data_IF_470789913299
#
_entry.id   IF_470789913299
#
_cell.length_a   1.000
_cell.length_b   1.000
_cell.length_c   1.000
_cell.angle_alpha   90.00
_cell.angle_beta   90.00
_cell.angle_gamma   90.00
#
_symmetry.space_group_name_H-M   'P 1'
#
loop_
_entity.id
_entity.type
_entity.pdbx_description
1 polymer ?
#
# COMPACT_ATOMS: atom_id res chain seq x y z
N UNK A 1 34.12 -18.32 -68.25
CA UNK A 1 34.14 -18.97 -66.90
C UNK A 1 33.66 -18.03 -65.90
N UNK A 2 32.36 -17.31 -66.02
CA UNK A 2 31.85 -16.53 -64.96
C UNK A 2 30.20 -16.37 -64.89
N UNK A 3 29.53 -16.40 -66.34
CA UNK A 3 28.09 -16.51 -66.09
C UNK A 3 27.67 -17.59 -65.42
N UNK A 4 27.91 -18.81 -64.80
CA UNK A 4 26.77 -19.77 -64.16
C UNK A 4 26.85 -19.29 -62.52
N UNK A 5 27.75 -18.84 -61.85
CA UNK A 5 27.94 -18.28 -60.73
C UNK A 5 27.07 -17.39 -60.00
N UNK A 6 26.67 -16.21 -61.07
CA UNK A 6 25.66 -14.91 -60.72
C UNK A 6 24.17 -15.21 -60.80
N UNK A 7 23.47 -16.83 -61.54
CA UNK A 7 22.26 -16.50 -61.51
C UNK A 7 22.34 -17.78 -60.33
N UNK A 8 22.97 -18.57 -59.39
CA UNK A 8 22.69 -18.87 -58.62
C UNK A 8 22.73 -18.43 -57.01
N UNK A 9 23.43 -17.16 -56.97
CA UNK A 9 23.13 -15.93 -55.86
C UNK A 9 21.86 -15.52 -56.36
N UNK A 10 20.93 -15.12 -56.94
CA UNK A 10 19.51 -14.78 -57.49
C UNK A 10 18.49 -15.30 -56.93
N UNK A 11 18.62 -16.61 -57.03
CA UNK A 11 17.89 -17.47 -57.17
C UNK A 11 17.92 -18.10 -55.27
N UNK A 12 18.57 -17.86 -54.82
CA UNK A 12 18.53 -18.17 -53.28
C UNK A 12 18.46 -17.32 -52.69
N UNK A 13 18.41 -15.80 -53.00
CA UNK A 13 17.84 -14.46 -52.65
C UNK A 13 16.43 -13.86 -52.87
N UNK A 14 16.28 -15.13 -53.92
CA UNK A 14 14.41 -14.83 -54.23
C UNK A 14 13.89 -15.88 -53.37
N UNK A 15 14.21 -17.20 -53.11
CA UNK A 15 13.59 -18.20 -52.27
C UNK A 15 13.37 -17.57 -50.80
N UNK A 16 14.24 -16.57 -49.84
CA UNK A 16 14.08 -16.06 -48.58
C UNK A 16 12.43 -15.19 -48.73
N UNK A 17 12.07 -14.51 -49.79
CA UNK A 17 11.00 -13.78 -49.45
C UNK A 17 9.97 -14.32 -49.50
N UNK A 18 9.72 -15.88 -49.94
CA UNK A 18 8.17 -16.06 -49.79
C UNK A 18 7.83 -16.65 -49.10
N UNK A 19 8.38 -16.81 -47.74
CA UNK A 19 8.29 -17.52 -46.44
C UNK A 19 7.34 -17.07 -45.30
N UNK A 20 7.17 -15.63 -45.19
CA UNK A 20 6.52 -14.77 -44.67
C UNK A 20 5.03 -14.52 -44.65
N UNK A 21 4.23 -15.25 -45.21
CA UNK A 21 2.72 -14.57 -45.65
C UNK A 21 1.71 -15.41 -44.86
N UNK A 22 2.13 -15.79 -43.62
CA UNK A 22 0.92 -16.25 -42.47
C UNK A 22 1.46 -15.43 -41.38
N UNK A 23 0.74 -14.08 -41.11
CA UNK A 23 0.59 -13.58 -40.05
C UNK A 23 -0.40 -14.34 -39.04
N UNK A 24 -0.02 -15.06 -38.27
CA UNK A 24 -0.99 -15.63 -37.20
C UNK A 24 -2.24 -14.91 -37.23
N UNK A 25 -3.23 -15.04 -37.51
CA UNK A 25 -4.63 -14.42 -37.26
C UNK A 25 -4.54 -14.29 -35.52
N UNK A 26 -4.06 -13.14 -35.22
CA UNK A 26 -4.57 -12.94 -33.84
C UNK A 26 -5.77 -13.29 -33.35
N UNK A 27 -5.85 -14.36 -32.62
CA UNK A 27 -6.81 -14.75 -31.95
C UNK A 27 -7.66 -13.89 -31.17
N UNK A 28 -8.88 -13.18 -32.05
CA UNK A 28 -9.45 -11.66 -31.36
C UNK A 28 -10.75 -13.06 -30.71
N UNK A 29 -9.90 -12.82 -29.75
CA UNK A 29 -10.81 -13.26 -28.34
C UNK A 29 -11.90 -11.80 -28.23
N UNK A 30 -13.24 -11.91 -27.66
CA UNK A 30 -13.14 -10.76 -27.61
C UNK A 30 -13.16 -10.43 -26.39
N UNK A 31 -12.44 -9.30 -25.90
CA UNK A 31 -12.21 -8.87 -24.46
C UNK A 31 -13.46 -8.14 -23.68
N UNK A 32 -13.53 -9.35 -23.16
CA UNK A 32 -15.04 -8.65 -22.22
C UNK A 32 -14.54 -8.09 -20.96
N UNK A 33 -14.43 -6.94 -20.91
CA UNK A 33 -14.24 -6.37 -19.48
C UNK A 33 -14.56 -6.76 -18.54
N UNK A 34 -13.75 -6.95 -17.19
CA UNK A 34 -13.72 -7.30 -15.98
C UNK A 34 -14.88 -6.18 -15.54
N UNK A 35 -15.89 -6.98 -15.08
CA UNK A 35 -16.62 -5.77 -14.20
C UNK A 35 -16.72 -6.40 -12.37
N UNK A 36 -16.23 -5.16 -12.07
CA UNK A 36 -16.24 -5.02 -10.81
C UNK A 36 -17.40 -4.22 -10.59
N UNK A 37 -18.10 -4.95 -9.19
CA UNK A 37 -19.54 -4.23 -8.67
C UNK A 37 -18.74 -3.12 -8.00
N UNK A 38 -19.31 -1.75 -7.84
CA UNK A 38 -19.04 -1.06 -7.14
C UNK A 38 -20.37 -0.44 -6.38
N UNK A 39 -20.49 -0.52 -4.98
CA UNK A 39 -21.46 -0.59 -4.15
C UNK A 39 -22.22 1.16 -4.33
N UNK A 40 -23.20 0.79 -4.19
CA UNK A 40 -24.42 1.92 -4.25
C UNK A 40 -24.17 2.88 -3.08
N UNK A 41 -23.74 4.23 -3.11
CA UNK A 41 -23.55 5.33 -2.26
C UNK A 41 -24.76 5.35 -1.90
N UNK A 42 -25.27 5.46 -0.47
CA UNK A 42 -26.20 6.14 0.60
C UNK A 42 -26.82 7.57 -0.38
N UNK A 43 -27.79 7.96 -0.40
CA UNK A 43 -27.98 9.29 -0.48
C UNK A 43 -27.68 10.20 0.34
N UNK A 44 -26.77 10.98 -0.18
CA UNK A 44 -26.81 12.06 0.41
C UNK A 44 -25.05 11.95 1.07
N UNK A 45 -24.38 11.01 0.99
CA UNK A 45 -23.10 10.36 1.23
C UNK A 45 -22.21 11.49 0.18
N UNK A 46 -20.68 12.28 0.36
CA UNK A 46 -20.40 12.73 0.26
C UNK A 46 -19.02 12.10 -0.10
N UNK A 47 -18.53 12.28 -1.16
CA UNK A 47 -17.11 11.07 -1.61
C UNK A 47 -16.07 12.01 -0.58
N UNK A 48 -14.65 11.52 -0.53
CA UNK A 48 -13.86 11.87 0.81
C UNK A 48 -12.77 13.02 -0.43
N UNK A 49 -13.14 12.92 -1.33
CA UNK A 49 -11.88 13.99 -2.49
C UNK A 49 -11.86 15.26 -2.05
N UNK A 50 -10.69 16.00 -1.43
CA UNK A 50 -10.84 17.29 -0.98
C UNK A 50 -11.39 17.19 0.80
N UNK A 51 -11.65 16.48 1.63
CA UNK A 51 -11.95 16.21 2.84
C UNK A 51 -10.68 17.28 3.70
N UNK A 52 -11.73 17.92 4.08
CA UNK A 52 -10.56 18.79 5.29
C UNK A 52 -11.27 18.70 6.55
N UNK A 53 -10.20 18.90 7.55
CA UNK A 53 -10.40 19.08 8.96
C UNK A 53 -9.70 19.53 9.53
N UNK A 54 -10.50 20.36 10.84
CA UNK A 54 -9.97 21.16 11.45
C UNK A 54 -8.56 20.54 11.84
N UNK A 55 -7.30 22.34 11.69
CA UNK A 55 -6.04 22.38 12.31
C UNK A 55 -6.25 22.05 13.83
N UNK A 56 -5.29 20.71 13.74
CA UNK A 56 -4.49 20.34 15.33
C UNK A 56 -3.36 20.44 15.29
N UNK A 57 -3.01 21.32 16.64
CA UNK A 57 -1.71 21.60 16.82
C UNK A 57 -0.77 20.91 17.20
N UNK A 58 -1.31 19.77 17.93
CA UNK A 58 -0.30 18.54 18.12
C UNK A 58 -1.46 17.42 18.00
N UNK A 59 -0.88 16.28 17.43
CA UNK A 59 -1.64 15.40 16.82
C UNK A 59 -1.51 14.46 17.87
N UNK A 60 -2.45 13.55 18.41
CA UNK A 60 -2.66 12.56 19.52
C UNK A 60 -2.58 11.09 18.73
N UNK A 61 -1.43 10.62 19.44
CA UNK A 61 -1.53 9.55 18.10
C UNK A 61 -1.60 8.10 18.80
N UNK A 62 -2.35 6.88 18.70
CA UNK A 62 -2.40 5.51 19.28
C UNK A 62 -2.11 4.60 17.99
N UNK A 63 -1.19 4.00 18.44
CA UNK A 63 -0.07 2.54 17.62
C UNK A 63 -0.77 1.35 17.45
N UNK A 64 -1.24 0.63 16.75
CA UNK A 64 -2.04 -0.75 16.68
C UNK A 64 -0.55 -1.55 15.65
N UNK A 65 -0.22 -2.64 17.15
CA UNK A 65 1.18 -3.14 16.20
C UNK A 65 2.37 -2.58 16.12
N UNK A 66 3.26 -3.06 17.22
CA UNK A 66 4.31 -2.22 17.39
C UNK A 66 5.96 -3.38 17.32
N UNK A 67 5.51 -4.84 15.81
CA UNK A 67 6.18 -5.39 15.45
C UNK A 67 7.34 -4.79 15.14
N UNK A 68 8.01 -5.23 13.96
CA UNK A 68 9.14 -5.50 12.66
C UNK A 68 8.83 -3.59 12.10
N UNK A 69 7.73 -3.62 11.50
CA UNK A 69 7.60 -2.01 11.04
C UNK A 69 7.00 -1.06 12.05
N UNK A 70 6.30 -1.20 12.93
CA UNK A 70 5.95 -0.80 13.96
C UNK A 70 6.61 -0.32 14.87
N UNK A 71 7.74 -0.78 15.17
CA UNK A 71 8.64 -0.20 16.52
C UNK A 71 9.53 0.44 15.81
N UNK A 72 9.99 0.51 14.53
CA UNK A 72 10.75 1.67 13.59
C UNK A 72 10.27 2.66 13.35
N UNK A 73 8.72 2.71 13.22
CA UNK A 73 7.60 4.11 13.00
C UNK A 73 7.49 4.80 14.34
N UNK A 74 7.29 4.10 15.61
CA UNK A 74 7.51 4.40 16.99
C UNK A 74 8.54 5.61 16.84
N UNK A 75 9.83 4.77 16.44
CA UNK A 75 11.21 5.92 16.70
C UNK A 75 11.31 6.77 15.73
N UNK A 76 10.19 6.92 14.37
CA UNK A 76 10.58 7.89 13.27
C UNK A 76 9.80 8.68 13.71
N UNK A 77 8.54 8.37 14.20
CA UNK A 77 7.48 9.46 14.75
C UNK A 77 7.75 10.45 15.72
N UNK A 78 8.73 10.17 16.57
CA UNK A 78 9.40 10.91 17.70
C UNK A 78 9.76 11.90 16.90
N UNK A 79 10.17 12.12 16.10
CA UNK A 79 10.91 12.97 14.98
C UNK A 79 10.22 14.31 14.10
N UNK A 80 8.63 14.07 14.92
CA UNK A 80 7.68 14.61 13.68
C UNK A 80 7.00 16.09 14.54
N UNK A 81 7.37 16.75 14.22
CA UNK A 81 7.18 18.23 15.13
C UNK A 81 5.55 17.73 14.88
N UNK A 82 4.62 18.58 16.31
CA UNK A 82 3.50 18.74 16.68
C UNK A 82 3.02 17.07 16.66
N UNK A 83 3.11 16.22 16.65
CA UNK A 83 3.18 14.60 16.84
C UNK A 83 3.49 14.36 19.10
N UNK A 84 2.42 13.71 19.42
CA UNK A 84 2.63 12.75 20.89
C UNK A 84 2.07 11.74 20.65
N UNK A 85 2.14 10.61 20.78
CA UNK A 85 2.10 9.40 21.05
C UNK A 85 1.65 9.08 22.36
N UNK A 86 0.42 8.80 22.52
CA UNK A 86 -0.23 8.17 23.64
C UNK A 86 -0.72 7.34 24.21
N UNK A 87 -0.33 6.21 23.18
CA UNK A 87 -0.87 4.55 23.25
C UNK A 87 -0.07 3.75 22.48
N UNK A 88 0.11 3.01 22.37
CA UNK A 88 0.79 1.79 22.39
C UNK A 88 0.14 0.17 22.36
N UNK A 89 0.03 -0.48 21.06
CA UNK A 89 -1.33 -2.06 21.07
C UNK A 89 -0.38 -2.72 20.09
N UNK A 90 0.10 -4.19 21.42
CA UNK A 90 0.46 -5.31 20.08
C UNK A 90 -0.26 -6.22 20.99
N UNK A 91 -0.27 -7.45 20.07
CA UNK A 91 -1.14 -8.73 20.87
C UNK A 91 -0.14 -9.41 21.98
N UNK A 92 1.39 -9.10 21.70
CA UNK A 92 2.45 -9.28 22.11
C UNK A 92 2.51 -7.86 23.51
N UNK A 93 3.07 -8.27 24.62
CA UNK A 93 3.36 -7.67 25.78
C UNK A 93 4.81 -7.20 25.59
N UNK A 94 6.07 -7.63 25.00
CA UNK A 94 7.39 -7.75 25.21
C UNK A 94 7.51 -6.65 23.84
N UNK A 95 6.42 -6.85 22.84
CA UNK A 95 6.78 -5.69 21.67
C UNK A 95 6.59 -4.55 22.14
N UNK A 96 5.33 -4.24 23.32
CA UNK A 96 4.85 -2.79 23.40
C UNK A 96 5.86 -2.82 24.91
N UNK A 97 6.40 -3.50 25.91
CA UNK A 97 7.78 -2.69 26.72
C UNK A 97 8.89 -2.41 25.55
N UNK A 98 9.24 -3.14 24.58
CA UNK A 98 10.39 -2.51 23.91
C UNK A 98 9.93 -0.95 22.41
N UNK A 99 8.63 -0.61 22.75
CA UNK A 99 8.34 0.09 22.07
C UNK A 99 8.26 1.58 23.05
N UNK A 100 7.55 1.02 24.29
CA UNK A 100 7.43 2.32 25.51
C UNK A 100 9.35 2.23 25.59
N UNK A 101 9.67 1.79 25.57
CA UNK A 101 11.47 1.92 26.16
C UNK A 101 12.01 3.12 25.07
N UNK A 102 11.92 2.61 23.72
CA UNK A 102 12.51 3.15 22.33
C UNK A 102 11.51 5.16 22.92
N UNK A 103 10.02 4.89 23.17
CA UNK A 103 9.65 6.01 23.01
C UNK A 103 10.03 6.61 23.83
N UNK A 104 10.45 6.26 25.50
CA UNK A 104 10.80 6.93 26.58
C UNK A 104 12.05 7.61 25.89
N UNK A 105 13.38 6.93 25.88
CA UNK A 105 14.53 7.34 25.15
C UNK A 105 14.46 7.84 24.20
N UNK A 106 13.77 8.18 23.38
CA UNK A 106 13.37 9.41 22.45
C UNK A 106 13.23 10.35 23.07
N UNK A 107 12.83 10.41 24.32
CA UNK A 107 12.44 11.41 25.10
C UNK A 107 11.13 12.11 25.18
N UNK A 108 10.11 11.26 24.55
CA UNK A 108 8.96 11.22 24.51
C UNK A 108 8.43 11.02 25.81
N UNK A 109 7.27 11.74 26.55
CA UNK A 109 5.96 10.81 27.56
C UNK A 109 5.96 9.46 27.47
N UNK A 110 5.55 8.63 28.43
CA UNK A 110 5.06 7.66 28.78
C UNK A 110 3.94 7.01 27.62
N UNK A 111 3.60 5.94 26.96
CA UNK A 111 2.13 6.17 26.61
C UNK A 111 1.61 5.14 27.18
N UNK A 112 -0.12 5.41 27.01
CA UNK A 112 -0.77 3.82 27.85
C UNK A 112 -0.43 2.88 26.41
N UNK A 113 -0.44 1.74 27.76
CA UNK A 113 -0.25 0.24 26.93
C UNK A 113 -1.14 -0.69 26.88
N UNK A 114 -1.34 -1.40 25.65
CA UNK A 114 -2.38 -2.43 25.87
C UNK A 114 -2.23 -3.85 24.93
N UNK A 115 -2.45 -4.76 26.17
CA UNK A 115 -1.72 -6.04 25.18
C UNK A 115 -2.31 -7.33 25.81
N UNK A 116 -2.01 -8.54 24.99
CA UNK A 116 -2.39 -9.86 25.48
C UNK A 116 -3.77 -10.21 25.22
N UNK A 117 -4.74 -9.58 24.53
CA UNK A 117 -6.20 -9.59 24.34
C UNK A 117 -6.00 -9.35 22.69
N UNK A 118 -6.75 -10.10 21.64
CA UNK A 118 -7.18 -9.91 20.05
C UNK A 118 -7.60 -8.93 20.37
N UNK A 119 -8.53 -8.51 21.26
CA UNK A 119 -9.33 -7.40 21.19
C UNK A 119 -9.29 -5.75 21.77
N UNK A 120 -7.55 -6.27 22.57
CA UNK A 120 -7.02 -4.76 22.99
C UNK A 120 -7.13 -3.37 22.58
N UNK A 121 -6.61 -3.71 21.29
CA UNK A 121 -6.83 -2.58 20.48
C UNK A 121 -7.77 -1.48 20.26
N UNK A 122 -9.17 -2.41 20.23
CA UNK A 122 -10.66 -1.93 20.86
C UNK A 122 -10.09 -0.39 21.61
N UNK A 123 -10.00 -0.76 23.17
CA UNK A 123 -9.86 0.31 24.50
C UNK A 123 -8.43 1.04 23.88
N UNK A 124 -8.18 1.24 22.98
CA UNK A 124 -7.13 2.44 22.35
C UNK A 124 -7.96 3.07 21.79
N UNK A 125 -8.54 2.69 20.41
CA UNK A 125 -9.64 3.29 19.92
C UNK A 125 -10.34 4.09 19.69
N UNK A 126 -11.10 3.56 21.25
CA UNK A 126 -12.45 4.26 22.37
C UNK A 126 -11.71 5.28 23.28
N UNK A 127 -10.33 5.74 22.83
CA UNK A 127 -9.97 6.56 24.10
C UNK A 127 -10.14 8.00 23.47
N UNK A 128 -10.56 9.06 24.08
CA UNK A 128 -10.86 10.71 23.71
C UNK A 128 -9.90 11.69 23.73
N UNK A 129 -8.79 11.32 24.35
CA UNK A 129 -7.39 12.00 23.42
C UNK A 129 -6.34 11.05 22.70
N UNK A 130 -7.41 10.74 21.71
CA UNK A 130 -6.52 10.16 20.26
C UNK A 130 -7.37 10.72 19.44
N UNK A 131 -6.59 11.50 18.48
CA UNK A 131 -7.09 11.96 17.53
C UNK A 131 -6.91 11.18 15.75
N UNK A 132 -5.54 9.99 16.10
CA UNK A 132 -5.36 9.46 15.11
C UNK A 132 -4.95 7.82 15.01
N UNK A 133 -4.98 6.94 14.77
CA UNK A 133 -4.57 5.86 15.04
C UNK A 133 -3.98 5.04 13.63
N UNK A 134 -2.62 5.00 13.76
CA UNK A 134 -1.98 4.21 13.38
C UNK A 134 -1.78 2.47 13.11
N UNK A 135 -2.22 2.12 12.45
CA UNK A 135 -2.68 0.66 12.37
C UNK A 135 -1.21 -0.07 11.15
N UNK A 136 -0.65 -0.61 11.86
CA UNK A 136 0.99 -1.74 11.68
C UNK A 136 0.95 -3.15 11.36
N UNK A 137 -0.30 -3.42 11.48
CA UNK A 137 -0.48 -4.90 12.13
C UNK A 137 0.07 -5.82 11.45
N UNK A 138 -0.71 -7.22 11.06
CA UNK A 138 -0.98 -8.05 9.60
C UNK A 138 -1.63 -7.20 9.16
N UNK A 139 -1.66 -7.61 7.71
CA UNK A 139 -2.55 -7.26 6.61
C UNK A 139 -3.85 -7.86 6.79
N UNK A 140 -4.27 -9.01 7.60
CA UNK A 140 -5.42 -9.39 7.24
C UNK A 140 -6.66 -8.62 8.18
N UNK A 141 -5.52 -7.61 9.04
CA UNK A 141 -6.64 -6.86 10.47
C UNK A 141 -6.52 -5.36 10.04
N UNK A 142 -5.51 -5.06 8.88
CA UNK A 142 -5.61 -3.68 8.60
C UNK A 142 -6.83 -3.05 8.54
N UNK A 143 -7.39 -3.52 7.61
CA UNK A 143 -9.04 -2.76 7.31
C UNK A 143 -9.98 -2.50 8.50
N UNK A 144 -10.06 -4.20 9.01
CA UNK A 144 -11.32 -4.20 10.32
C UNK A 144 -10.99 -2.73 11.42
N UNK A 145 -9.57 -2.96 11.09
CA UNK A 145 -8.93 -2.28 12.46
C UNK A 145 -9.17 -0.30 12.21
N UNK A 146 -8.93 -0.30 10.81
CA UNK A 146 -9.22 1.09 10.51
C UNK A 146 -10.39 1.65 10.38
N UNK A 147 -12.17 0.75 10.01
CA UNK A 147 -13.13 1.47 9.89
C UNK A 147 -13.57 1.27 11.25
N UNK A 148 -13.44 0.50 12.37
CA UNK A 148 -13.15 0.85 13.50
C UNK A 148 -13.00 1.78 14.39
N UNK A 149 -11.54 2.02 13.74
CA UNK A 149 -11.25 3.53 14.72
C UNK A 149 -12.03 4.84 14.19
N UNK A 150 -12.09 5.23 12.59
CA UNK A 150 -12.85 5.54 12.37
C UNK A 150 -14.57 6.50 12.30
N UNK A 151 -15.20 4.88 12.76
CA UNK A 151 -16.53 4.79 13.58
C UNK A 151 -16.22 5.41 14.84
N UNK A 152 -14.70 5.28 15.82
CA UNK A 152 -14.75 5.44 16.85
C UNK A 152 -14.39 7.04 17.08
N UNK A 153 -14.67 8.08 15.58
CA UNK A 153 -14.10 9.58 15.41
C UNK A 153 -13.01 9.83 15.12
N UNK A 154 -11.75 8.67 14.78
CA UNK A 154 -10.45 8.68 14.69
C UNK A 154 -10.22 8.71 13.39
N UNK A 155 -9.18 9.69 13.06
CA UNK A 155 -8.67 9.69 11.80
C UNK A 155 -7.55 8.31 11.73
N UNK A 156 -7.50 8.05 10.16
CA UNK A 156 -6.71 6.66 10.33
C UNK A 156 -5.19 6.73 9.31
N UNK A 157 -3.94 6.16 9.80
CA UNK A 157 -3.06 5.69 8.48
C UNK A 157 -2.60 4.60 8.95
N UNK A 158 -3.06 3.81 7.52
CA UNK A 158 -2.74 2.40 7.62
C UNK A 158 -1.49 1.98 6.71
N UNK A 159 -0.76 1.16 7.27
CA UNK A 159 0.54 0.58 6.42
C UNK A 159 0.08 -0.51 5.00
N UNK A 160 0.78 -0.92 4.07
CA UNK A 160 0.44 -1.00 3.00
C UNK A 160 0.49 -2.47 3.29
N UNK A 161 -0.56 -3.33 2.33
CA UNK A 161 -1.42 -3.14 1.86
C UNK A 161 -2.57 -2.52 3.00
N UNK A 162 -3.58 -1.19 2.75
CA UNK A 162 -4.83 -1.58 3.82
C UNK A 162 -5.80 -2.02 3.72
N UNK A 163 -6.01 -3.33 2.80
CA UNK A 163 -6.99 -3.90 2.27
C UNK A 163 -6.46 -5.03 1.70
N UNK A 164 -7.05 -6.14 1.90
CA UNK A 164 -6.77 -7.53 0.64
C UNK A 164 -7.85 -8.19 0.00
N UNK A 165 -8.71 -6.79 0.37
CA UNK A 165 -9.92 -7.85 -0.93
C UNK A 165 -11.17 -6.27 -0.98
N UNK A 166 -11.52 -6.58 -2.30
CA UNK A 166 -12.52 -5.39 -3.00
C UNK A 166 -13.57 -5.08 -1.65
N UNK A 167 -14.42 -5.51 -0.71
CA UNK A 167 -14.89 -5.26 -0.02
C UNK A 167 -14.34 -4.92 1.12
N UNK A 168 -13.48 -4.84 1.09
CA UNK A 168 -12.40 -3.85 2.67
C UNK A 168 -11.89 -2.99 2.32
N UNK A 169 -12.07 -2.35 0.48
CA UNK A 169 -11.73 -1.29 0.20
C UNK A 169 -12.79 -0.23 0.12
N UNK A 170 -13.75 -1.08 -0.15
CA UNK A 170 -15.17 -0.52 -0.18
C UNK A 170 -15.64 -0.07 1.29
N UNK A 171 -15.18 -0.99 2.18
CA UNK A 171 -15.57 -0.66 4.05
C UNK A 171 -14.53 0.46 4.32
N UNK A 172 -13.58 0.49 3.65
CA UNK A 172 -12.79 1.80 4.04
C UNK A 172 -13.13 3.28 3.58
N UNK A 173 -13.36 2.87 2.02
CA UNK A 173 -14.13 4.28 1.49
C UNK A 173 -15.11 4.67 1.99
N UNK A 174 -16.41 3.64 2.45
CA UNK A 174 -17.48 4.08 2.60
C UNK A 174 -17.74 4.65 4.05
N UNK A 175 -16.45 4.03 5.23
CA UNK A 175 -16.72 4.72 6.41
C UNK A 175 -16.01 6.25 6.48
N UNK A 176 -14.97 6.55 5.54
CA UNK A 176 -14.52 7.67 5.46
C UNK A 176 -15.47 8.54 5.04
N UNK A 177 -16.06 7.95 4.31
CA UNK A 177 -17.07 9.12 3.52
C UNK A 177 -18.22 9.38 5.04
N UNK A 178 -18.55 8.28 5.57
CA UNK A 178 -19.78 8.59 6.17
C UNK A 178 -19.05 9.29 7.43
N UNK A 179 -18.02 8.73 7.92
CA UNK A 179 -17.51 9.64 9.22
C UNK A 179 -16.92 10.86 8.89
N UNK A 180 -16.55 11.08 7.62
CA UNK A 180 -15.94 12.63 7.74
C UNK A 180 -14.14 12.41 8.48
N UNK A 181 -13.60 11.03 8.49
CA UNK A 181 -12.39 11.00 8.83
C UNK A 181 -11.25 10.97 7.35
N UNK A 182 -10.49 11.12 8.05
CA UNK A 182 -8.82 10.68 7.19
C UNK A 182 -8.85 9.40 6.68
N UNK A 183 -8.51 8.75 6.04
CA UNK A 183 -8.40 7.51 5.65
C UNK A 183 -7.22 7.27 4.77
N UNK A 184 -5.86 7.22 4.92
CA UNK A 184 -4.77 7.36 4.32
C UNK A 184 -3.92 6.31 4.47
N UNK A 185 -3.71 4.96 3.18
CA UNK A 185 -2.69 4.31 3.30
C UNK A 185 -1.35 5.15 3.13
N UNK A 186 -0.29 4.48 3.76
CA UNK A 186 0.65 4.86 4.14
C UNK A 186 1.88 4.36 3.22
N UNK A 187 1.97 4.57 1.37
CA UNK A 187 2.41 3.87 0.67
C UNK A 187 3.54 4.84 0.35
N UNK A 188 4.65 4.53 0.91
CA UNK A 188 6.01 5.14 0.75
C UNK A 188 6.93 5.17 -0.29
N UNK A 189 6.87 4.53 -1.31
CA UNK A 189 7.40 4.81 -2.39
C UNK A 189 6.84 6.02 -3.64
N UNK A 190 5.75 6.08 -3.24
CA UNK A 190 4.93 7.21 -4.32
C UNK A 190 6.05 8.48 -3.83
N UNK A 191 6.34 8.48 -2.89
CA UNK A 191 7.28 9.96 -1.91
C UNK A 191 8.56 9.34 -2.29
N UNK A 192 8.76 8.82 -2.66
CA UNK A 192 10.40 8.34 -3.17
C UNK A 192 11.00 9.72 -4.35
N UNK A 193 12.22 10.07 -4.30
CA UNK A 193 12.72 10.92 -5.08
C UNK A 193 12.29 10.75 -6.41
N UNK A 194 12.73 9.78 -6.71
CA UNK A 194 12.44 8.83 -8.17
C UNK A 194 10.72 9.43 -8.38
N UNK A 195 10.21 8.70 -7.90
CA UNK A 195 8.83 8.94 -8.68
C UNK A 195 8.20 10.22 -8.42
N UNK A 196 8.32 11.16 -7.04
CA UNK A 196 8.42 12.24 -6.97
C UNK A 196 8.49 13.48 -8.50
N UNK A 197 10.12 12.83 -8.94
CA UNK A 197 10.63 13.64 -9.57
C UNK A 197 9.76 12.91 -10.96
N UNK A 198 9.60 12.14 -11.51
CA UNK A 198 8.87 11.07 -12.61
C UNK A 198 7.13 11.84 -12.43
N UNK A 199 6.62 12.10 -11.64
CA UNK A 199 5.46 12.74 -11.50
C UNK A 199 5.32 14.20 -11.96
N UNK A 200 6.41 14.88 -11.42
CA UNK A 200 6.51 16.31 -11.61
C UNK A 200 6.93 16.52 -12.96
N UNK A 201 7.49 15.97 -13.65
CA UNK A 201 8.08 15.79 -14.92
C UNK A 201 6.92 15.58 -15.55
N UNK A 202 5.89 14.51 -15.74
CA UNK A 202 4.63 14.00 -16.44
C UNK A 202 3.54 14.96 -16.32
N UNK A 203 3.31 16.05 -15.02
CA UNK A 203 2.55 16.98 -14.57
C UNK A 203 3.00 18.12 -15.57
N UNK A 204 4.18 18.38 -16.04
CA UNK A 204 4.75 19.46 -16.41
C UNK A 204 4.93 19.19 -18.04
N UNK A 205 4.23 18.07 -18.36
CA UNK A 205 4.19 17.62 -19.69
C UNK A 205 5.13 17.00 -20.33
N UNK A 206 6.46 17.03 -19.80
CA UNK A 206 7.39 16.76 -20.57
C UNK A 206 7.76 14.65 -21.05
N UNK A 207 7.09 13.98 -20.80
CA UNK A 207 6.77 12.77 -21.24
C UNK A 207 5.48 12.79 -22.47
N UNK A 208 4.76 14.19 -22.87
CA UNK A 208 3.60 13.93 -23.78
C UNK A 208 2.49 13.16 -23.21
N UNK A 209 2.22 12.30 -24.59
CA UNK A 209 0.67 11.65 -24.12
C UNK A 209 1.25 10.39 -23.84
N UNK A 210 0.86 9.94 -22.26
CA UNK A 210 1.70 8.67 -21.37
C UNK A 210 0.53 7.53 -22.08
N UNK A 211 1.28 6.85 -22.87
CA UNK A 211 0.91 5.39 -23.47
C UNK A 211 0.85 4.28 -22.24
N UNK A 212 1.84 3.95 -21.73
CA UNK A 212 1.74 3.22 -21.07
C UNK A 212 2.55 3.31 -19.77
N UNK A 213 2.56 3.02 -18.69
CA UNK A 213 3.30 3.03 -17.15
C UNK A 213 3.67 1.76 -16.86
N UNK A 214 4.76 1.34 -16.71
CA UNK A 214 5.16 0.06 -15.53
C UNK A 214 6.30 0.05 -14.41
N UNK A 215 5.94 -0.37 -13.62
CA UNK A 215 6.20 -0.32 -12.00
C UNK A 215 6.08 -1.61 -11.45
N UNK A 216 7.30 -1.57 -10.72
CA UNK A 216 7.36 -3.06 -10.24
C UNK A 216 8.42 -2.79 -8.64
N UNK A 217 8.38 -3.64 -8.20
CA UNK A 217 8.42 -4.02 -6.62
C UNK A 217 9.42 -5.38 -6.05
N UNK A 218 10.24 -5.41 -6.35
CA UNK A 218 11.23 -7.12 -6.80
C UNK A 218 12.49 -6.78 -5.73
N UNK A 219 12.20 -7.55 -4.46
CA UNK A 219 13.52 -8.23 -3.99
C UNK A 219 13.32 -9.58 -4.10
N UNK A 220 15.12 -9.73 -3.89
CA UNK A 220 15.39 -11.02 -3.37
C UNK A 220 14.70 -11.25 -1.64
N UNK A 221 14.48 -12.50 -1.37
CA UNK A 221 13.93 -12.30 -0.10
C UNK A 221 14.34 -13.09 0.47
N UNK A 222 15.88 -13.71 0.09
CA UNK A 222 16.70 -14.79 0.46
C UNK A 222 17.11 -14.77 2.12
N UNK A 223 17.57 -13.58 2.20
CA UNK A 223 18.09 -13.08 3.23
C UNK A 223 16.93 -12.69 4.85
N UNK A 224 15.73 -12.32 4.26
CA UNK A 224 15.09 -12.35 5.32
C UNK A 224 14.30 -13.65 5.61
N UNK A 225 14.42 -14.69 5.07
CA UNK A 225 13.59 -15.48 5.25
C UNK A 225 13.51 -16.20 6.67
N UNK A 226 15.17 -16.14 7.74
CA UNK A 226 14.68 -16.54 8.46
C UNK A 226 13.86 -15.40 9.89
N UNK A 227 13.44 -14.21 9.22
CA UNK A 227 13.12 -13.43 10.21
C UNK A 227 11.75 -13.54 9.99
N UNK A 228 11.24 -14.13 8.49
CA UNK A 228 9.45 -14.66 8.31
C UNK A 228 9.34 -16.00 9.28
N UNK A 229 10.19 -16.92 9.80
CA UNK A 229 9.70 -18.02 10.35
C UNK A 229 9.13 -17.60 11.52
N UNK A 230 8.18 -18.33 11.68
CA UNK A 230 6.88 -18.18 12.53
C UNK A 230 6.61 -16.74 12.37
N UNK A 231 6.03 -15.98 11.20
CA UNK A 231 5.50 -14.93 11.12
C UNK A 231 4.53 -15.26 10.29
N UNK A 232 3.29 -14.23 9.98
CA UNK A 232 1.94 -14.16 9.21
C UNK A 232 2.11 -13.87 7.66
N UNK A 233 3.72 -13.13 7.46
CA UNK A 233 4.18 -13.16 5.86
C UNK A 233 4.70 -14.11 5.35
N UNK A 234 5.12 -15.64 6.02
CA UNK A 234 5.71 -16.61 5.51
C UNK A 234 4.37 -17.28 5.37
N UNK A 235 3.15 -17.41 5.95
CA UNK A 235 1.68 -17.82 5.55
C UNK A 235 1.39 -17.36 4.27
N UNK A 236 1.75 -15.79 4.24
CA UNK A 236 0.95 -15.31 2.96
C UNK A 236 1.86 -15.79 1.63
N UNK A 237 3.03 -15.67 1.92
CA UNK A 237 4.20 -15.98 0.77
C UNK A 237 3.95 -17.52 0.11
N UNK A 238 3.65 -18.13 0.98
CA UNK A 238 3.17 -20.24 1.35
C UNK A 238 1.91 -20.15 0.28
N UNK A 239 1.05 -19.33 0.63
CA UNK A 239 -0.28 -19.44 0.57
C UNK A 239 -0.97 -18.96 -1.28
N UNK A 240 -0.05 -18.14 -1.39
CA UNK A 240 -1.27 -16.96 -2.68
C UNK A 240 0.66 -16.66 -3.37
N UNK A 241 0.72 -17.30 -4.65
CA UNK A 241 1.48 -17.41 -5.75
C UNK A 241 1.09 -15.86 -6.94
N UNK A 242 2.44 -15.26 -7.28
CA UNK A 242 2.02 -14.29 -7.95
C UNK A 242 2.38 -13.05 -7.05
N UNK A 243 1.69 -11.31 -7.76
CA UNK A 243 2.25 -10.50 -6.60
C UNK A 243 1.13 -10.46 -5.70
N UNK A 244 1.56 -10.54 -4.49
CA UNK A 244 0.56 -10.09 -3.32
C UNK A 244 1.08 -8.71 -2.48
N UNK A 245 1.94 -7.93 -3.40
CA UNK A 245 2.14 -6.39 -2.84
C UNK A 245 2.25 -5.71 -4.03
N UNK A 246 1.50 -5.81 -4.79
CA UNK A 246 1.43 -4.77 -5.79
C UNK A 246 1.95 -3.04 -5.53
N UNK A 247 1.11 -2.88 -4.41
CA UNK A 247 1.37 -1.24 -3.94
C UNK A 247 1.98 -0.19 -4.42
N UNK A 248 3.98 -1.09 -3.58
CA UNK A 248 4.39 0.00 -4.41
C UNK A 248 5.06 -0.10 -5.48
N UNK A 249 4.52 -0.69 -6.58
CA UNK A 249 5.09 -0.55 -7.94
C UNK A 249 3.42 0.09 -8.46
N UNK A 250 2.55 -0.27 -8.58
CA UNK A 250 1.30 0.59 -8.69
C UNK A 250 1.07 2.09 -8.28
N UNK A 251 1.68 1.98 -6.91
CA UNK A 251 0.97 3.20 -6.26
C UNK A 251 1.51 4.71 -7.10
N UNK A 252 2.91 4.20 -7.12
CA UNK A 252 3.48 5.49 -8.40
C UNK A 252 2.48 5.44 -9.51
N UNK A 253 3.10 4.76 -10.59
CA UNK A 253 2.11 4.13 -11.70
C UNK A 253 0.67 4.58 -11.66
N UNK A 254 -0.13 4.69 -10.91
CA UNK A 254 -1.64 5.60 -10.68
C UNK A 254 -1.83 6.84 -10.38
N UNK A 255 -0.84 7.49 -9.95
CA UNK A 255 -0.39 9.21 -10.28
C UNK A 255 -0.08 9.54 -11.54
N UNK A 256 0.44 8.99 -12.47
CA UNK A 256 0.70 9.13 -13.43
C UNK A 256 -0.17 9.52 -14.66
#
# INVERSE_FOLDING_TARGET
MSMRKTLFSIATALLCFTGCTSVPKTCEQPYEPIQIAVPERPAGQQDAVGLTAPKIDTVRVGFIGVGMRGISAVERWTHIPGVQIKALCDLRPELVEKAQKTLVSSGMPEAATYSGAEDAWKQLCNRDDIDLVYVVTDWKHHAEMGVYAMEHGKHVAIEVPAAMTLNEIWALINTSEKTRKHCMQLENCVYDFFELTTLNMAQQGLFGEILHVEGAYIHNLEEFWPYYWNNWRLDYNRAFRGDIYATHGMGPACQL
#
